data_IF_079865688953
#
_entry.id   IF_079865688953
#
_cell.length_a   1.000
_cell.length_b   1.000
_cell.length_c   1.000
_cell.angle_alpha   90.00
_cell.angle_beta   90.00
_cell.angle_gamma   90.00
#
_symmetry.space_group_name_H-M   'P 1'
#
loop_
_entity.id
_entity.type
_entity.pdbx_description
1 polymer ?
#
# COMPACT_ATOMS: atom_id res chain seq x y z
N UNK A 1 5.10 9.11 23.86
CA UNK A 1 4.15 8.15 24.34
C UNK A 1 2.68 7.56 23.26
N UNK A 2 2.21 8.82 22.62
CA UNK A 2 1.56 8.37 21.48
C UNK A 2 1.73 7.52 20.47
N UNK A 3 3.19 7.02 20.04
CA UNK A 3 3.70 6.18 19.23
C UNK A 3 3.80 4.65 19.75
N UNK A 4 2.86 4.59 20.80
CA UNK A 4 2.80 2.73 21.66
C UNK A 4 1.39 3.04 21.63
N UNK A 5 0.39 3.82 21.86
CA UNK A 5 -1.05 3.62 21.48
C UNK A 5 -1.10 3.46 20.41
N UNK A 6 -0.73 3.74 19.35
CA UNK A 6 -1.22 3.94 17.79
C UNK A 6 -0.74 2.59 17.20
N UNK A 7 0.58 1.90 17.85
CA UNK A 7 0.77 0.56 17.65
C UNK A 7 0.03 -0.16 17.94
N UNK A 8 -0.33 -0.30 19.09
CA UNK A 8 -1.75 -1.28 19.58
C UNK A 8 -2.62 -1.26 19.25
N UNK A 9 -3.34 -0.21 18.76
CA UNK A 9 -4.74 -0.22 18.20
C UNK A 9 -4.41 -0.76 16.91
N UNK A 10 -3.04 -0.57 16.05
CA UNK A 10 -2.92 -0.96 14.72
C UNK A 10 -3.37 -2.56 14.55
N UNK A 11 -2.37 -2.78 15.91
CA UNK A 11 -1.88 -4.20 15.70
C UNK A 11 -2.85 -5.05 16.19
N UNK A 12 -3.99 -4.57 17.04
CA UNK A 12 -5.16 -5.05 17.69
C UNK A 12 -6.41 -5.26 15.87
N UNK A 13 -6.28 -4.38 15.78
CA UNK A 13 -6.99 -4.34 14.33
C UNK A 13 -6.91 -5.69 13.07
N UNK A 14 -5.12 -5.37 13.01
CA UNK A 14 -4.54 -6.33 11.98
C UNK A 14 -4.63 -7.74 12.69
N UNK A 15 -4.42 -8.24 14.04
CA UNK A 15 -4.74 -8.98 14.81
C UNK A 15 -6.25 -10.06 14.74
N UNK A 16 -7.00 -8.94 14.25
CA UNK A 16 -8.63 -9.64 14.18
C UNK A 16 -8.57 -9.97 12.85
N UNK A 17 -8.25 -9.57 11.92
CA UNK A 17 -8.12 -10.04 10.58
C UNK A 17 -6.92 -11.67 10.12
N UNK A 18 -7.93 -12.74 10.01
CA UNK A 18 -7.70 -13.98 9.85
C UNK A 18 -6.42 -13.77 9.33
N UNK A 19 -4.89 -14.41 9.55
CA UNK A 19 -3.68 -14.43 8.88
C UNK A 19 -4.05 -14.98 7.62
N UNK A 20 -4.74 -15.93 6.65
CA UNK A 20 -4.74 -16.40 5.16
C UNK A 20 -5.61 -14.67 4.57
N UNK A 21 -6.49 -14.12 5.65
CA UNK A 21 -6.92 -13.15 4.25
C UNK A 21 -5.69 -12.13 4.24
N UNK A 22 -5.49 -11.64 5.50
CA UNK A 22 -4.20 -10.53 5.51
C UNK A 22 -3.14 -10.40 4.59
N UNK A 23 -2.91 -11.71 4.29
CA UNK A 23 -1.65 -12.03 3.40
C UNK A 23 -2.29 -12.00 1.91
N UNK A 24 -3.44 -12.15 1.85
CA UNK A 24 -4.27 -12.09 0.21
C UNK A 24 -4.15 -10.54 0.27
N UNK A 25 -4.91 -10.33 1.49
CA UNK A 25 -5.50 -8.37 1.05
C UNK A 25 -3.92 -8.02 0.89
N UNK A 26 -2.52 -8.05 1.52
CA UNK A 26 -1.16 -7.69 1.68
C UNK A 26 -0.37 -7.91 -0.01
N UNK A 27 -1.20 -9.18 -0.62
CA UNK A 27 -0.34 -9.11 -2.02
C UNK A 27 -1.24 -8.72 -2.95
N UNK A 28 -2.61 -8.32 -2.76
CA UNK A 28 -3.38 -7.69 -3.60
C UNK A 28 -2.90 -6.32 -3.74
N UNK A 29 -2.87 -5.31 -1.88
CA UNK A 29 -2.44 -4.28 -2.24
C UNK A 29 -1.03 -3.63 -2.56
N UNK A 30 0.02 -5.00 -2.82
CA UNK A 30 1.63 -4.87 -3.59
C UNK A 30 1.17 -5.17 -4.76
N UNK A 31 0.30 -5.97 -5.37
CA UNK A 31 0.47 -5.96 -6.84
C UNK A 31 -0.41 -5.01 -7.76
N UNK A 32 -0.97 -4.29 -6.46
CA UNK A 32 -2.13 -2.71 -7.11
C UNK A 32 -1.10 -1.61 -7.08
N UNK A 33 0.11 -1.50 -6.24
CA UNK A 33 1.06 -0.86 -5.56
C UNK A 33 1.89 -0.43 -6.55
N UNK A 34 2.44 -1.98 -7.36
CA UNK A 34 3.66 -2.60 -8.44
C UNK A 34 2.98 -1.82 -9.81
N UNK A 35 1.74 -2.11 -10.26
CA UNK A 35 1.11 -2.61 -11.03
C UNK A 35 0.55 -0.42 -11.34
N UNK A 36 0.45 0.05 -10.55
CA UNK A 36 0.32 1.70 -10.63
C UNK A 36 1.31 2.32 -10.70
N UNK A 37 2.64 1.83 -9.84
CA UNK A 37 3.65 2.78 -10.28
C UNK A 37 4.17 2.10 -11.52
N UNK A 38 4.13 0.68 -12.49
CA UNK A 38 4.33 0.54 -13.42
C UNK A 38 3.17 1.46 -14.56
N UNK A 39 2.34 2.18 -14.46
CA UNK A 39 1.48 2.79 -15.36
C UNK A 39 1.84 3.90 -15.38
N UNK A 40 2.79 4.68 -13.86
CA UNK A 40 2.66 5.91 -13.88
C UNK A 40 4.04 5.88 -15.43
N UNK A 41 4.82 5.70 -15.49
CA UNK A 41 5.96 5.37 -16.69
C UNK A 41 5.56 5.70 -18.22
N UNK A 42 4.73 4.80 -18.41
CA UNK A 42 3.55 4.87 -19.89
C UNK A 42 3.26 6.00 -19.89
N UNK A 43 1.99 6.04 -18.92
CA UNK A 43 1.21 7.37 -18.68
C UNK A 43 2.16 8.66 -18.73
N UNK A 44 3.18 9.29 -18.04
CA UNK A 44 4.08 10.24 -18.25
C UNK A 44 4.79 10.53 -19.85
N UNK A 45 4.53 9.17 -20.35
CA UNK A 45 5.32 9.32 -21.48
C UNK A 45 4.43 9.67 -23.18
N UNK A 46 3.59 8.75 -23.11
CA UNK A 46 2.10 8.47 -23.81
C UNK A 46 1.38 9.30 -23.59
N UNK A 47 0.71 9.88 -22.40
CA UNK A 47 -1.06 10.68 -21.90
C UNK A 47 -0.16 12.14 -21.87
N UNK A 48 0.79 12.72 -21.52
CA UNK A 48 0.91 13.80 -21.41
C UNK A 48 0.31 13.88 -19.73
N UNK A 49 0.87 13.49 -18.90
CA UNK A 49 0.16 12.87 -17.34
C UNK A 49 0.15 14.57 -16.66
N UNK A 50 -0.65 15.33 -16.65
CA UNK A 50 -0.04 16.65 -15.61
C UNK A 50 0.66 16.35 -14.26
N UNK A 51 1.30 16.76 -14.16
CA UNK A 51 2.55 17.04 -12.92
C UNK A 51 1.96 16.05 -11.53
N UNK A 52 0.39 16.78 -11.38
CA UNK A 52 -0.41 16.83 -10.37
C UNK A 52 -0.63 15.27 -10.29
N UNK A 53 -0.78 14.55 -11.76
CA UNK A 53 -1.73 13.23 -11.51
C UNK A 53 -0.85 12.08 -11.37
N UNK A 54 0.57 12.92 -11.51
CA UNK A 54 1.88 11.91 -11.73
C UNK A 54 2.12 11.71 -10.18
N UNK A 55 2.23 12.83 -9.62
CA UNK A 55 2.56 12.92 -8.31
C UNK A 55 1.59 11.97 -7.49
N UNK A 56 -0.20 12.16 -8.07
CA UNK A 56 -0.76 11.58 -7.21
C UNK A 56 -0.70 10.17 -6.86
N UNK A 57 -0.87 9.13 -8.85
CA UNK A 57 -0.49 7.97 -8.88
C UNK A 57 0.71 7.68 -8.33
N UNK A 58 2.08 8.21 -7.90
CA UNK A 58 3.17 7.45 -7.30
C UNK A 58 3.03 7.57 -5.73
N UNK A 59 2.30 8.83 -5.21
CA UNK A 59 2.17 8.73 -3.75
C UNK A 59 1.37 7.79 -3.36
N UNK A 60 0.29 7.14 -4.65
CA UNK A 60 -0.85 6.39 -3.89
C UNK A 60 -0.03 4.95 -4.33
N UNK A 61 0.91 4.42 -5.54
CA UNK A 61 1.82 3.28 -5.13
C UNK A 61 2.27 3.35 -4.43
N UNK A 62 3.18 4.46 -3.99
CA UNK A 62 4.14 3.74 -3.01
C UNK A 62 3.42 3.45 -1.51
N UNK A 63 2.56 3.83 -0.82
CA UNK A 63 1.70 3.55 0.08
C UNK A 63 0.97 2.47 0.12
N UNK A 64 0.22 2.13 -0.94
CA UNK A 64 -0.23 0.95 -1.54
C UNK A 64 1.03 -0.46 -1.49
N UNK A 65 2.23 -0.15 -1.84
CA UNK A 65 2.85 -0.84 -1.53
C UNK A 65 3.33 -1.17 -0.51
N UNK A 66 4.03 -0.25 0.46
CA UNK A 66 4.39 0.02 2.18
C UNK A 66 2.75 -0.52 2.96
N UNK A 67 1.99 -0.78 2.63
CA UNK A 67 0.10 -1.07 3.50
C UNK A 67 0.69 -2.62 2.71
N UNK A 68 0.96 -2.80 1.83
CA UNK A 68 1.15 -4.21 0.95
C UNK A 68 1.94 -5.44 1.87
N UNK A 69 3.23 -4.62 2.37
CA UNK A 69 4.33 -4.96 2.74
C UNK A 69 3.77 -5.09 4.30
N UNK A 70 3.14 -4.37 4.74
CA UNK A 70 2.92 -3.97 6.26
C UNK A 70 2.28 -5.27 6.95
N UNK A 71 1.28 -5.36 6.04
CA UNK A 71 0.26 -6.63 6.47
C UNK A 71 0.81 -7.75 5.95
N UNK A 72 1.79 -7.94 5.26
CA UNK A 72 2.66 -9.22 5.01
C UNK A 72 3.85 -9.93 6.09
N UNK A 73 4.14 -8.46 6.19
CA UNK A 73 5.10 -8.54 7.76
C UNK A 73 4.67 -8.61 9.14
N UNK A 74 3.31 -8.16 8.80
CA UNK A 74 2.90 -8.84 10.78
C UNK A 74 2.36 -9.89 10.71
N UNK A 75 3.02 -10.47 11.13
CA UNK A 75 2.86 -11.98 11.98
C UNK A 75 2.11 -11.94 13.33
N UNK A 76 1.21 -13.05 13.02
CA UNK A 76 0.01 -12.56 14.23
C UNK A 76 0.90 -13.09 15.38
#
# INVERSE_FOLDING_TARGET
>A
MFRREARKIVSNIIGLIPEPVRKIVGLILLIVGVVTLLRVYPGMLFFELTDQMFFVAFFFGIFSSFLGILFLRHKG
#
